data_IF_683069372962
#
_entry.id   IF_683069372962
#
_cell.length_a   1.000
_cell.length_b   1.000
_cell.length_c   1.000
_cell.angle_alpha   90.00
_cell.angle_beta   90.00
_cell.angle_gamma   90.00
#
_symmetry.space_group_name_H-M   'P 1'
#
loop_
_entity.id
_entity.type
_entity.pdbx_description
1 polymer ?
#
# COMPACT_ATOMS: atom_id res chain seq x y z
N UNK A 1 17.09 0.19 -1.72
CA UNK A 1 16.37 -1.01 -2.05
C UNK A 1 14.95 -0.54 -3.35
N UNK A 2 14.73 -1.16 -4.25
CA UNK A 2 13.64 -0.82 -4.81
C UNK A 2 12.20 -1.87 -4.93
N UNK A 3 11.20 -1.02 -4.26
CA UNK A 3 10.20 -1.82 -3.62
C UNK A 3 8.95 -1.32 -4.00
N UNK A 4 8.05 -2.07 -4.40
CA UNK A 4 6.45 -2.40 -4.46
C UNK A 4 5.96 -2.37 -3.21
N UNK A 5 5.19 -1.10 -2.92
CA UNK A 5 4.64 -0.99 -1.97
C UNK A 5 2.91 -1.23 -2.02
N UNK A 6 2.35 -1.92 -3.30
CA UNK A 6 1.36 -2.48 -2.92
C UNK A 6 0.89 -3.87 -3.74
N UNK A 7 1.11 -4.82 -3.21
CA UNK A 7 0.99 -6.27 -3.35
C UNK A 7 -0.53 -7.02 -2.79
N UNK A 8 -0.24 -8.01 -3.44
CA UNK A 8 -1.66 -8.82 -3.08
C UNK A 8 -1.04 -10.48 -3.41
N UNK A 9 -1.81 -11.44 -2.42
CA UNK A 9 -1.00 -12.90 -2.69
C UNK A 9 -2.83 -13.40 -2.77
N UNK A 10 -3.00 -14.48 -3.25
CA UNK A 10 -4.74 -15.58 -3.06
C UNK A 10 -4.47 -16.03 -1.98
N UNK A 11 -3.56 -15.98 -0.89
CA UNK A 11 -4.10 -16.64 0.57
C UNK A 11 -5.25 -16.00 0.93
N UNK A 12 -5.11 -14.54 1.10
CA UNK A 12 -6.06 -13.72 1.65
C UNK A 12 -6.93 -12.91 0.37
N UNK A 13 -6.38 -12.30 -0.66
CA UNK A 13 -7.37 -11.69 -1.65
C UNK A 13 -8.14 -12.67 -2.32
N UNK A 14 -9.01 -12.72 -2.87
CA UNK A 14 -9.46 -13.62 -3.78
C UNK A 14 -10.07 -13.11 -5.00
N UNK A 15 -9.47 -11.74 -5.39
CA UNK A 15 -9.32 -11.49 -6.72
C UNK A 15 -8.12 -11.79 -7.09
N UNK A 16 -6.39 -11.66 -6.46
CA UNK A 16 -5.62 -12.34 -6.74
C UNK A 16 -5.80 -14.01 -7.10
N UNK A 17 -5.19 -13.86 -8.31
CA UNK A 17 -5.04 -15.08 -8.94
C UNK A 17 -3.62 -16.22 -8.60
N UNK A 18 -2.89 -15.64 -7.76
CA UNK A 18 -1.89 -16.38 -7.78
C UNK A 18 -0.93 -15.79 -5.95
N UNK A 19 -0.39 -17.65 -5.78
CA UNK A 19 0.03 -17.35 -4.42
C UNK A 19 1.56 -16.57 -3.90
N UNK A 20 1.51 -16.61 -2.65
CA UNK A 20 2.58 -15.72 -2.34
C UNK A 20 3.71 -16.01 -2.98
N UNK A 21 4.01 -17.07 -2.93
CA UNK A 21 5.10 -17.97 -3.56
C UNK A 21 5.71 -17.31 -4.95
N UNK A 22 4.55 -17.95 -5.64
CA UNK A 22 4.77 -16.73 -7.07
C UNK A 22 4.84 -15.26 -7.26
N UNK A 23 4.19 -14.70 -6.01
CA UNK A 23 4.38 -12.88 -6.03
C UNK A 23 6.20 -12.53 -5.75
N UNK A 24 6.44 -13.10 -5.28
CA UNK A 24 7.78 -12.95 -4.70
C UNK A 24 8.84 -13.23 -5.88
N UNK A 25 8.63 -14.55 -6.31
CA UNK A 25 9.00 -15.27 -7.37
C UNK A 25 9.40 -13.94 -9.07
N UNK A 26 7.80 -13.57 -9.06
CA UNK A 26 7.87 -12.73 -10.24
C UNK A 26 8.26 -11.37 -9.48
N UNK A 27 8.50 -11.19 -8.30
CA UNK A 27 8.96 -9.39 -7.59
C UNK A 27 10.22 -9.58 -8.05
N UNK A 28 11.34 -10.65 -7.93
CA UNK A 28 12.89 -10.95 -7.96
C UNK A 28 12.82 -11.03 -9.40
N UNK A 29 11.95 -11.44 -10.53
CA UNK A 29 12.31 -11.75 -11.82
C UNK A 29 12.38 -10.01 -12.27
N UNK A 30 11.56 -9.38 -11.71
CA UNK A 30 11.66 -8.01 -12.20
C UNK A 30 12.28 -7.01 -11.23
N UNK A 31 13.19 -7.65 -10.87
CA UNK A 31 14.17 -6.62 -9.95
C UNK A 31 13.91 -5.72 -8.97
N UNK A 32 13.14 -6.13 -8.17
CA UNK A 32 12.23 -5.57 -6.56
C UNK A 32 13.38 -6.00 -5.79
N UNK A 33 13.56 -5.15 -5.19
CA UNK A 33 14.38 -5.80 -3.58
C UNK A 33 12.98 -6.06 -2.57
N UNK A 34 11.69 -6.03 -2.37
CA UNK A 34 11.32 -6.13 -1.27
C UNK A 34 9.66 -5.42 -2.06
N UNK A 35 8.82 -5.90 -1.27
CA UNK A 35 7.21 -5.98 -1.50
C UNK A 35 6.90 -5.36 0.06
N UNK A 36 5.46 -4.63 -0.17
CA UNK A 36 4.86 -4.50 0.79
C UNK A 36 3.69 -5.16 0.54
N UNK A 37 2.79 -6.40 1.22
CA UNK A 37 2.23 -7.24 1.03
C UNK A 37 0.77 -6.35 1.70
N UNK A 38 -0.19 -5.82 1.21
CA UNK A 38 -0.88 -5.41 1.40
C UNK A 38 -2.32 -6.19 0.81
N UNK A 39 -2.69 -7.53 1.33
CA UNK A 39 -3.75 -8.10 0.85
C UNK A 39 -5.40 -7.52 1.60
N UNK A 40 -6.45 -7.42 0.90
CA UNK A 40 -7.39 -6.82 1.21
C UNK A 40 -8.14 -7.32 2.67
N UNK A 41 -8.61 -6.34 3.30
CA UNK A 41 -9.34 -6.51 4.59
C UNK A 41 -10.77 -5.71 3.71
N UNK A 42 -11.98 -6.75 3.75
CA UNK A 42 -13.26 -6.25 2.75
C UNK A 42 -13.91 -7.08 3.97
N UNK A 43 -15.45 -6.20 3.78
CA UNK A 43 -16.27 -6.96 4.97
C UNK A 43 -17.07 -7.74 4.84
N UNK A 44 -16.97 -8.14 3.53
CA UNK A 44 -17.56 -9.76 3.27
C UNK A 44 -16.27 -10.78 2.98
N UNK A 45 -15.28 -10.66 3.89
CA UNK A 45 -14.59 -12.04 3.94
C UNK A 45 -14.75 -12.76 5.38
N UNK A 46 -15.22 -12.07 5.96
CA UNK A 46 -15.88 -12.82 7.27
C UNK A 46 -16.74 -11.99 8.34
N UNK A 47 -17.53 -12.88 8.98
CA UNK A 47 -18.44 -11.71 9.86
C UNK A 47 -18.13 -11.86 11.19
N UNK A 48 -18.79 -11.32 12.53
CA UNK A 48 -18.29 -11.26 13.83
C UNK A 48 -17.50 -12.38 14.39
N UNK A 49 -18.70 -13.71 14.08
CA UNK A 49 -18.64 -14.72 14.59
C UNK A 49 -17.10 -15.51 14.40
N UNK A 50 -16.88 -15.14 12.87
CA UNK A 50 -15.48 -15.64 12.17
C UNK A 50 -13.90 -14.87 12.21
N UNK A 51 -14.74 -13.87 12.34
CA UNK A 51 -13.21 -12.52 12.27
C UNK A 51 -12.20 -12.87 12.84
N UNK A 52 -11.97 -13.36 13.86
CA UNK A 52 -10.76 -14.13 14.89
C UNK A 52 -10.33 -14.98 13.66
N UNK A 53 -10.78 -15.89 13.43
CA UNK A 53 -10.55 -16.90 12.49
C UNK A 53 -10.00 -16.82 11.44
N UNK A 54 -10.41 -15.39 10.76
CA UNK A 54 -9.87 -15.04 9.21
C UNK A 54 -8.77 -13.78 9.86
N UNK A 55 -8.35 -13.54 10.53
CA UNK A 55 -7.79 -12.61 11.10
C UNK A 55 -6.21 -13.92 11.09
N UNK A 56 -6.37 -14.67 12.06
CA UNK A 56 -5.43 -15.74 12.14
C UNK A 56 -4.76 -16.63 10.42
N UNK A 57 -5.77 -16.59 9.59
CA UNK A 57 -5.54 -16.75 7.89
C UNK A 57 -4.39 -15.41 7.61
N UNK A 58 -4.86 -14.14 7.84
CA UNK A 58 -4.00 -13.12 7.62
C UNK A 58 -3.15 -13.03 8.14
N UNK A 59 -3.17 -12.85 8.96
CA UNK A 59 -1.64 -12.89 9.71
C UNK A 59 -0.69 -13.97 9.19
N UNK A 60 -1.34 -15.72 9.31
CA UNK A 60 -0.47 -16.65 8.96
C UNK A 60 0.19 -16.61 7.03
N UNK A 61 -0.71 -15.83 6.38
CA UNK A 61 -0.12 -15.39 4.81
C UNK A 61 0.90 -14.02 4.84
N UNK A 62 1.23 -13.21 5.83
CA UNK A 62 2.11 -12.35 6.02
C UNK A 62 3.17 -13.20 6.37
N UNK A 63 3.25 -13.99 7.74
CA UNK A 63 4.45 -14.82 7.97
C UNK A 63 4.55 -15.49 6.69
N UNK A 64 3.97 -16.01 6.41
CA UNK A 64 4.77 -17.24 4.82
C UNK A 64 4.78 -15.95 4.31
N UNK A 65 4.80 -15.23 3.86
CA UNK A 65 5.53 -13.81 2.55
C UNK A 65 6.71 -13.90 2.89
N UNK A 66 7.07 -13.47 4.49
CA UNK A 66 7.67 -13.29 5.47
C UNK A 66 9.07 -14.15 5.59
N UNK A 67 8.80 -15.48 5.41
CA UNK A 67 9.72 -16.87 5.52
C UNK A 67 9.90 -16.85 3.54
N UNK A 68 9.51 -16.72 2.76
CA UNK A 68 9.61 -16.69 1.27
C UNK A 68 10.41 -15.31 0.81
N UNK A 69 10.34 -14.37 1.59
CA UNK A 69 10.89 -12.97 1.51
C UNK A 69 11.98 -13.22 1.35
N UNK A 70 12.84 -13.90 2.84
CA UNK A 70 14.64 -14.68 3.25
C UNK A 70 14.92 -15.35 2.22
N UNK A 71 14.07 -16.30 1.63
CA UNK A 71 14.19 -17.06 0.56
C UNK A 71 14.59 -16.83 -0.81
N UNK A 72 14.30 -15.61 -1.01
CA UNK A 72 14.53 -14.70 -2.92
C UNK A 72 15.45 -13.87 -2.28
N UNK A 73 15.63 -13.44 -1.08
CA UNK A 73 16.61 -12.04 -0.87
C UNK A 73 15.92 -11.05 -0.66
N UNK A 74 14.55 -11.25 -0.49
CA UNK A 74 13.24 -9.70 -0.28
C UNK A 74 12.94 -9.17 0.60
N UNK A 75 12.86 -7.59 0.68
CA UNK A 75 12.46 -7.44 1.97
C UNK A 75 10.80 -7.19 1.96
N UNK A 76 10.23 -7.74 2.90
CA UNK A 76 8.89 -7.92 2.96
C UNK A 76 8.32 -6.58 4.22
N UNK A 77 7.16 -5.85 3.54
CA UNK A 77 6.44 -5.11 4.55
C UNK A 77 4.80 -5.74 4.66
N UNK A 78 4.25 -5.30 6.15
CA UNK A 78 3.30 -6.01 5.96
C UNK A 78 2.55 -4.60 6.23
N UNK A 79 1.39 -4.71 5.34
CA UNK A 79 0.40 -3.80 4.79
C UNK A 79 -0.90 -4.35 5.20
N UNK A 80 -1.91 -3.61 4.73
CA UNK A 80 -3.13 -3.92 4.42
C UNK A 80 -3.94 -3.07 3.87
N UNK A 81 -4.65 -3.30 2.76
CA UNK A 81 -5.23 -2.36 2.33
C UNK A 81 -6.93 -3.01 2.36
N UNK A 82 -7.28 -1.83 3.35
CA UNK A 82 -9.67 -1.63 3.50
C UNK A 82 -9.73 -0.82 2.68
N UNK A 83 -10.93 -1.80 2.20
CA UNK A 83 -11.95 -1.08 1.20
C UNK A 83 -13.09 -0.70 2.26
N UNK A 84 -13.52 0.55 2.12
CA UNK A 84 -14.54 1.39 3.28
C UNK A 84 -15.81 0.90 2.83
N UNK A 85 -16.62 0.59 3.38
CA UNK A 85 -17.77 -0.14 3.45
C UNK A 85 -19.31 0.78 2.85
N UNK A 86 -19.00 2.41 3.66
CA UNK A 86 -19.40 3.56 3.04
C UNK A 86 -19.23 3.38 1.40
N UNK A 87 -18.65 3.18 1.32
CA UNK A 87 -18.29 3.54 -0.27
C UNK A 87 -16.84 2.88 -0.88
N UNK A 88 -17.21 1.22 -1.35
CA UNK A 88 -16.50 0.16 -2.25
C UNK A 88 -15.74 0.60 -3.01
N UNK A 89 -15.42 1.67 -3.70
CA UNK A 89 -14.55 2.76 -4.25
C UNK A 89 -13.09 2.83 -3.73
N UNK A 90 -13.29 3.51 -2.73
CA UNK A 90 -12.38 4.13 -1.71
C UNK A 90 -11.47 2.38 -0.88
N UNK A 91 -10.31 2.61 -1.57
CA UNK A 91 -9.11 1.54 -0.91
C UNK A 91 -8.23 2.65 -0.12
N UNK A 92 -7.68 2.02 1.21
CA UNK A 92 -7.01 2.70 2.13
C UNK A 92 -6.16 1.99 2.72
N UNK A 93 -4.44 2.28 1.91
CA UNK A 93 -3.44 1.12 2.72
C UNK A 93 -3.33 1.74 3.91
N UNK A 94 -2.81 0.88 4.67
CA UNK A 94 -2.39 1.07 6.06
C UNK A 94 -1.28 0.85 6.25
N UNK A 95 0.31 1.17 6.15
CA UNK A 95 1.54 0.80 6.62
C UNK A 95 2.14 1.00 7.73
N UNK A 96 2.53 -0.21 8.56
CA UNK A 96 3.17 -0.03 9.91
C UNK A 96 2.05 -1.10 10.61
N UNK A 97 1.43 -1.31 10.51
CA UNK A 97 0.47 -2.21 10.67
C UNK A 97 1.00 -3.99 10.96
N UNK A 98 0.68 -4.38 11.86
CA UNK A 98 1.01 -5.33 12.98
C UNK A 98 -0.19 -6.33 13.13
N UNK A 99 0.53 -8.08 13.73
CA UNK A 99 -0.46 -8.72 14.26
C UNK A 99 -1.46 -7.99 15.45
N UNK A 100 -0.48 -6.69 16.37
CA UNK A 100 -1.02 -6.77 17.22
C UNK A 100 -2.53 -5.51 16.96
N UNK A 101 -2.52 -4.67 15.75
CA UNK A 101 -2.64 -3.65 15.86
C UNK A 101 -4.29 -4.55 14.44
N UNK A 102 -4.21 -5.62 14.19
CA UNK A 102 -5.31 -6.38 13.22
C UNK A 102 -5.91 -7.05 14.78
N UNK A 103 -5.71 -7.61 15.75
CA UNK A 103 -6.66 -8.21 16.40
C UNK A 103 -6.92 -7.03 17.55
N UNK A 104 -6.52 -6.33 17.71
CA UNK A 104 -6.60 -5.41 18.66
C UNK A 104 -7.84 -3.86 18.25
N UNK A 105 -8.22 -3.96 16.50
CA UNK A 105 -8.89 -3.12 15.89
C UNK A 105 -9.38 -3.73 14.61
N UNK A 106 -11.07 -4.48 15.45
CA UNK A 106 -11.77 -5.60 14.62
C UNK A 106 -12.58 -4.28 13.31
N UNK A 107 -12.66 -4.72 12.53
CA UNK A 107 -13.86 -3.59 11.24
C UNK A 107 -13.43 -2.83 11.21
N UNK A 108 -12.41 -2.63 10.42
CA UNK A 108 -11.65 -1.16 10.00
C UNK A 108 -12.40 -0.71 8.57
N UNK A 109 -13.27 -1.84 8.24
CA UNK A 109 -13.84 -1.42 6.88
C UNK A 109 -14.90 -0.92 7.09
N UNK A 110 -15.07 -0.75 8.36
CA UNK A 110 -17.18 -0.35 8.93
C UNK A 110 -16.53 1.00 9.48
N UNK A 111 -15.13 1.57 9.31
CA UNK A 111 -14.95 3.29 10.37
C UNK A 111 -15.39 4.15 8.95
N UNK A 112 -15.47 5.15 9.42
CA UNK A 112 -15.63 6.21 8.76
C UNK A 112 -14.08 7.00 8.83
N UNK A 113 -13.77 7.40 7.60
CA UNK A 113 -12.57 8.02 7.04
C UNK A 113 -11.46 8.56 8.54
N UNK A 114 -12.21 9.15 9.08
CA UNK A 114 -11.37 10.09 10.36
C UNK A 114 -11.09 9.12 11.55
N UNK A 115 -12.13 7.97 11.83
CA UNK A 115 -12.22 6.96 12.86
C UNK A 115 -10.50 6.34 12.31
N UNK A 116 -10.85 5.67 11.03
CA UNK A 116 -9.59 5.30 10.86
C UNK A 116 -8.13 5.47 10.92
N UNK A 117 -8.12 6.89 10.55
CA UNK A 117 -7.11 7.70 10.66
C UNK A 117 -6.72 7.97 11.95
N UNK A 118 -7.73 8.33 12.82
CA UNK A 118 -7.29 8.39 14.34
C UNK A 118 -6.64 6.52 15.01
N UNK A 119 -7.53 5.99 14.51
CA UNK A 119 -6.74 4.43 14.84
C UNK A 119 -5.42 4.02 14.31
N UNK A 120 -5.10 4.55 13.14
CA UNK A 120 -3.66 4.11 12.33
C UNK A 120 -2.64 5.49 13.53
N UNK A 121 -2.84 6.41 13.70
CA UNK A 121 -2.22 7.42 14.21
C UNK A 121 -1.79 7.13 16.01
N UNK A 122 -2.73 6.41 16.73
CA UNK A 122 -2.70 5.51 18.16
C UNK A 122 -1.59 4.53 18.04
N UNK A 123 -1.88 4.01 16.96
CA UNK A 123 -0.61 2.86 16.46
C UNK A 123 0.40 2.77 15.91
N UNK A 124 0.64 4.33 16.04
CA UNK A 124 2.39 4.72 15.22
C UNK A 124 2.15 4.00 13.41
N UNK A 125 0.54 3.55 12.81
CA UNK A 125 0.61 3.36 11.15
C UNK A 125 0.44 4.78 10.45
N UNK A 126 0.79 4.71 9.37
CA UNK A 126 1.06 5.64 8.02
C UNK A 126 -0.58 5.19 7.33
N UNK A 127 -1.76 6.44 7.03
CA UNK A 127 -3.14 6.15 5.94
C UNK A 127 -2.92 6.77 4.70
N UNK A 128 -2.52 5.94 3.98
CA UNK A 128 -2.70 6.04 2.24
C UNK A 128 -3.52 6.02 1.73
N UNK A 129 -4.49 6.94 1.27
CA UNK A 129 -5.63 6.84 0.02
C UNK A 129 -4.89 5.94 -1.28
N UNK A 130 -5.29 4.87 -1.49
CA UNK A 130 -4.98 3.67 -2.65
C UNK A 130 -5.90 4.29 -4.03
N UNK A 131 -4.67 4.19 -5.36
CA UNK A 131 -5.41 4.59 -6.22
C UNK A 131 -6.85 5.26 -6.62
N UNK A 132 -6.59 7.01 -6.04
CA UNK A 132 -7.26 7.73 -5.70
C UNK A 132 -8.16 8.01 -7.10
N UNK A 133 -8.16 7.64 -8.11
CA UNK A 133 -8.86 8.34 -9.26
C UNK A 133 -9.13 6.48 -9.91
N UNK A 134 -9.40 5.53 -9.01
CA UNK A 134 -9.83 4.37 -10.06
C UNK A 134 -11.75 4.33 -9.85
N UNK A 135 -12.20 3.83 -10.72
CA UNK A 135 -13.62 3.76 -10.54
C UNK A 135 -14.29 5.02 -10.60
N UNK A 136 -14.07 6.18 -10.55
CA UNK A 136 -14.65 7.37 -10.46
C UNK A 136 -14.22 8.28 -8.90
N UNK A 137 -13.47 7.26 -8.16
CA UNK A 137 -13.29 7.66 -6.82
C UNK A 137 -12.84 9.08 -6.68
N UNK A 138 -12.70 9.93 -6.14
CA UNK A 138 -11.71 11.17 -5.84
C UNK A 138 -11.07 11.28 -4.75
N UNK A 139 -9.87 12.15 -4.61
CA UNK A 139 -8.62 11.82 -3.26
C UNK A 139 -9.89 12.55 -2.39
N UNK A 140 -10.18 12.34 -0.91
CA UNK A 140 -10.78 12.41 0.09
C UNK A 140 -9.78 13.17 1.24
N UNK A 141 -10.56 14.01 2.05
CA UNK A 141 -10.28 14.77 2.96
C UNK A 141 -8.71 14.43 3.31
N UNK A 142 -8.14 15.17 3.00
CA UNK A 142 -6.45 15.29 3.12
C UNK A 142 -6.24 15.55 4.92
N UNK A 143 -7.24 16.06 5.36
CA UNK A 143 -6.85 15.90 7.13
C UNK A 143 -7.22 14.62 7.86
N UNK A 144 -7.34 13.67 7.50
CA UNK A 144 -7.43 12.29 7.49
C UNK A 144 -6.62 11.63 6.85
N UNK A 145 -5.34 11.80 6.18
CA UNK A 145 -4.41 10.89 4.84
C UNK A 145 -3.15 11.66 5.64
N UNK A 146 -2.66 10.56 5.48
CA UNK A 146 -0.84 10.93 5.41
C UNK A 146 -0.51 11.31 4.28
N UNK A 147 -0.88 10.46 3.23
CA UNK A 147 -0.38 10.35 1.57
C UNK A 147 -1.81 10.05 0.87
N UNK A 148 -1.30 9.60 -0.61
CA UNK A 148 -1.78 9.25 -1.25
C UNK A 148 -1.12 8.52 -2.59
N UNK A 149 -1.43 7.51 -3.15
CA UNK A 149 -0.97 6.33 -4.04
C UNK A 149 -1.13 6.81 -5.47
N UNK A 150 0.13 6.87 -6.28
CA UNK A 150 0.03 6.75 -7.86
C UNK A 150 0.25 5.05 -7.80
N UNK A 151 -0.84 4.50 -8.73
CA UNK A 151 -0.83 3.17 -9.00
C UNK A 151 -0.53 2.95 -10.09
N UNK A 152 0.23 1.54 -10.44
CA UNK A 152 0.85 1.45 -11.19
C UNK A 152 0.36 0.19 -12.56
N UNK A 153 -0.89 -0.70 -11.91
CA UNK A 153 -1.92 -1.41 -12.27
C UNK A 153 -1.92 -1.64 -13.72
N UNK A 154 -1.95 -2.47 -14.32
CA UNK A 154 -1.77 -2.05 -15.76
C UNK A 154 -3.41 -2.20 -16.72
N UNK A 155 -3.92 -2.58 -15.71
CA UNK A 155 -5.64 -2.68 -16.09
C UNK A 155 -6.23 -0.93 -16.17
N UNK A 156 -5.74 -0.17 -15.29
CA UNK A 156 -5.93 0.69 -15.26
C UNK A 156 -4.82 1.73 -16.39
N UNK A 157 -5.70 2.33 -17.33
CA UNK A 157 -4.82 2.76 -18.42
C UNK A 157 -3.98 3.84 -18.53
N UNK A 158 -4.17 4.83 -16.98
CA UNK A 158 -3.17 5.50 -16.90
C UNK A 158 -3.06 5.39 -15.46
N UNK A 159 -1.90 6.01 -14.54
CA UNK A 159 -0.90 5.74 -13.53
C UNK A 159 -1.66 7.19 -12.38
N UNK A 160 -2.22 8.13 -12.98
CA UNK A 160 -2.43 9.94 -12.62
C UNK A 160 -1.04 10.40 -11.93
N UNK A 161 -0.09 9.58 -12.09
CA UNK A 161 1.20 10.17 -11.90
C UNK A 161 1.24 11.40 -11.46
N UNK A 162 1.35 12.55 -12.50
CA UNK A 162 1.16 14.04 -12.45
C UNK A 162 -0.34 14.57 -11.63
N UNK A 163 -1.46 13.63 -11.50
CA UNK A 163 -1.77 14.78 -10.90
C UNK A 163 -2.05 14.23 -9.40
N UNK A 164 -1.75 13.17 -9.48
CA UNK A 164 -1.78 12.77 -7.31
C UNK A 164 -0.85 13.71 -6.70
N UNK A 165 0.86 13.53 -8.01
CA UNK A 165 1.93 14.44 -7.20
C UNK A 165 1.29 16.35 -7.20
N UNK A 166 0.45 16.76 -8.14
CA UNK A 166 -0.06 18.18 -7.75
C UNK A 166 -0.68 18.34 -6.71
N UNK A 167 -1.91 17.04 -6.70
CA UNK A 167 -2.95 17.11 -5.53
C UNK A 167 -2.04 16.95 -3.78
N UNK A 168 -0.93 16.39 -3.98
CA UNK A 168 0.02 15.63 -2.56
C UNK A 168 0.78 17.12 -2.76
N UNK A 169 1.09 18.06 -3.47
CA UNK A 169 1.33 19.61 -2.94
C UNK A 169 0.74 20.16 -2.87
N UNK A 170 -0.26 20.47 -3.13
CA UNK A 170 -1.16 21.16 -2.34
C UNK A 170 -1.67 20.91 -1.31
N UNK A 171 -1.91 19.68 -0.76
CA UNK A 171 -2.30 19.00 0.56
C UNK A 171 -1.39 18.60 1.13
N UNK A 172 -0.02 18.55 1.03
CA UNK A 172 0.97 17.92 1.58
C UNK A 172 1.25 16.97 2.01
N UNK A 173 0.64 16.16 1.23
CA UNK A 173 0.31 15.05 1.38
C UNK A 173 1.90 13.64 1.31
N UNK A 174 2.11 12.59 1.71
CA UNK A 174 3.00 11.76 0.92
C UNK A 174 2.66 11.18 -0.59
N UNK A 175 3.56 11.14 -1.20
CA UNK A 175 3.42 9.65 -2.64
C UNK A 175 4.11 8.64 -1.93
N UNK A 176 3.04 7.91 -2.34
CA UNK A 176 3.48 6.55 -2.44
C UNK A 176 3.50 5.95 -4.13
N UNK A 177 4.06 4.59 -4.27
CA UNK A 177 4.12 4.10 -5.61
C UNK A 177 3.66 2.77 -4.99
N UNK A 178 2.84 1.71 -6.05
CA UNK A 178 2.88 0.25 -6.24
C UNK A 178 2.25 -0.14 -7.65
N UNK A 179 2.32 -1.26 -7.60
CA UNK A 179 1.76 -2.02 -9.23
C UNK A 179 0.72 -2.77 -8.64
N UNK A 180 -0.32 -2.58 -7.18
CA UNK A 180 -1.49 -3.30 -7.40
C UNK A 180 -1.58 -4.71 -7.95
N UNK A 181 -0.24 -5.36 -7.89
CA UNK A 181 0.12 -7.08 -8.46
C UNK A 181 -1.41 -7.32 -7.36
N UNK A 182 -1.55 -8.34 -8.82
CA UNK A 182 -2.49 -9.92 -8.42
C UNK A 182 -2.62 -10.66 -9.59
N UNK A 183 -1.89 -11.20 -10.25
CA UNK A 183 -1.79 -12.13 -10.99
C UNK A 183 -0.43 -11.63 -11.95
N UNK A 184 0.06 -13.08 -12.79
CA UNK A 184 1.05 -13.56 -13.47
C UNK A 184 1.19 -13.33 -14.98
N UNK A 185 0.06 -12.98 -15.11
CA UNK A 185 -0.50 -12.33 -16.93
C UNK A 185 0.09 -10.57 -17.33
N UNK A 186 0.85 -10.03 -16.49
CA UNK A 186 0.94 -8.70 -16.57
C UNK A 186 2.70 -8.60 -15.43
N UNK A 187 3.22 -7.45 -15.92
CA UNK A 187 4.22 -7.41 -15.58
C UNK A 187 4.41 -6.31 -14.47
N UNK A 188 4.56 -6.17 -13.27
CA UNK A 188 4.71 -5.25 -12.16
C UNK A 188 6.26 -4.24 -12.30
N UNK A 189 6.03 -3.20 -12.48
CA UNK A 189 6.63 -2.24 -12.95
C UNK A 189 6.90 -0.74 -12.28
N UNK A 190 6.19 -0.47 -10.87
CA UNK A 190 5.79 1.02 -10.57
C UNK A 190 6.71 -0.01 -8.99
N UNK A 191 7.21 1.38 -8.63
CA UNK A 191 7.40 1.24 -7.04
C UNK A 191 8.55 2.80 -6.32
N UNK A 192 8.89 1.99 -5.18
CA UNK A 192 9.90 3.65 -4.97
C UNK A 192 11.12 2.81 -4.47
N UNK A 193 12.00 4.01 -4.41
CA UNK A 193 13.53 3.65 -4.52
C UNK A 193 13.70 4.07 -2.69
N UNK A 194 13.77 3.13 -2.26
CA UNK A 194 13.63 3.30 -0.40
C UNK A 194 14.97 2.93 0.02
N UNK A 195 15.73 3.44 1.45
CA UNK A 195 16.82 3.36 1.94
C UNK A 195 17.42 1.76 2.34
N UNK A 196 18.27 1.71 2.18
CA UNK A 196 18.27 -0.10 2.49
C UNK A 196 18.32 -0.61 3.99
N UNK A 197 18.77 0.11 5.28
CA UNK A 197 18.40 0.45 6.39
C UNK A 197 17.20 -0.25 7.09
N UNK A 198 15.47 0.21 6.22
CA UNK A 198 15.01 -0.07 6.65
C UNK A 198 14.71 -1.53 6.88
N UNK A 199 14.13 -2.02 7.90
CA UNK A 199 14.07 -3.37 8.40
C UNK A 199 12.56 -3.93 8.48
N UNK A 200 11.60 -3.01 9.14
CA UNK A 200 10.04 -3.41 9.41
C UNK A 200 9.52 -2.16 8.51
N UNK A 201 8.01 -2.82 9.05
CA UNK A 201 6.85 -1.67 8.61
C UNK A 201 6.91 -0.55 9.46
N UNK A 202 7.85 -0.43 10.83
CA UNK A 202 7.98 1.20 11.37
C UNK A 202 8.81 2.08 10.90
N UNK A 203 9.94 1.08 10.59
CA UNK A 203 10.54 1.81 9.68
C UNK A 203 10.37 2.69 8.34
N UNK A 204 9.67 1.86 7.69
CA UNK A 204 8.82 2.27 6.41
C UNK A 204 7.98 3.67 7.00
N UNK A 205 6.94 3.03 8.14
CA UNK A 205 6.19 4.32 8.18
C UNK A 205 7.26 6.05 8.58
N UNK A 206 8.20 5.61 9.42
CA UNK A 206 8.95 6.61 10.09
C UNK A 206 9.89 7.28 8.45
N UNK A 207 10.22 6.20 7.91
CA UNK A 207 10.60 7.02 6.81
C UNK A 207 9.98 7.70 5.59
N UNK A 208 8.41 7.32 5.33
CA UNK A 208 7.08 7.75 4.99
C UNK A 208 6.68 9.17 5.24
N UNK A 209 6.84 9.46 6.67
CA UNK A 209 6.42 10.36 7.63
C UNK A 209 7.70 11.50 7.56
N UNK A 210 8.61 11.34 6.94
CA UNK A 210 9.88 11.64 8.01
C UNK A 210 10.54 12.87 6.81
N UNK A 211 10.46 12.00 5.57
CA UNK A 211 11.01 11.91 4.02
C UNK A 211 11.12 13.23 3.86
N UNK A 212 11.80 13.83 3.14
CA UNK A 212 11.52 15.41 2.56
C UNK A 212 11.52 15.22 1.23
N UNK A 213 12.05 13.94 0.65
CA UNK A 213 12.00 13.81 -0.81
C UNK A 213 11.67 12.37 -1.03
N UNK A 214 11.22 11.97 -1.40
CA UNK A 214 10.22 10.83 -2.80
C UNK A 214 11.12 10.23 -3.59
N UNK A 215 11.72 9.40 -3.87
CA UNK A 215 12.14 8.82 -5.70
C UNK A 215 11.63 7.59 -5.70
N UNK A 216 10.92 7.22 -6.95
CA UNK A 216 10.33 6.08 -7.47
C UNK A 216 10.29 6.16 -9.13
N UNK A 217 9.73 4.86 -9.27
CA UNK A 217 9.52 4.61 -10.91
C UNK A 217 8.23 4.42 -11.10
N UNK A 218 7.28 4.62 -11.91
CA UNK A 218 5.88 4.97 -12.69
C UNK A 218 6.16 4.36 -14.12
N UNK A 219 5.23 3.05 -13.87
CA UNK A 219 4.97 2.82 -15.28
C UNK A 219 3.57 2.99 -16.00
N UNK A 220 3.22 3.54 -17.01
CA UNK A 220 2.20 4.17 -17.95
C UNK A 220 1.97 3.02 -18.63
N UNK A 221 0.76 2.41 -18.23
CA UNK A 221 0.15 0.84 -18.87
C UNK A 221 -0.34 1.44 -20.37
N UNK A 222 -0.70 2.66 -20.73
CA UNK A 222 -1.64 2.73 -21.70
C UNK A 222 -0.24 3.14 -23.23
N UNK A 223 0.93 3.37 -22.53
CA UNK A 223 1.91 3.53 -23.75
C UNK A 223 3.33 2.23 -23.13
N UNK A 224 3.12 1.51 -22.28
CA UNK A 224 4.25 0.72 -21.63
C UNK A 224 5.88 1.89 -21.22
N UNK A 225 5.27 3.05 -20.88
CA UNK A 225 6.88 3.56 -20.34
C UNK A 225 6.87 3.68 -18.96
N UNK A 226 7.89 3.31 -18.84
CA UNK A 226 8.35 3.34 -17.44
C UNK A 226 9.48 4.59 -17.61
N UNK A 227 9.09 5.44 -16.58
CA UNK A 227 10.27 6.17 -16.25
C UNK A 227 10.42 6.61 -14.29
N UNK A 228 11.84 7.29 -14.13
CA UNK A 228 12.49 7.86 -12.78
C UNK A 228 11.61 9.01 -12.58
N UNK A 229 11.32 9.18 -11.30
CA UNK A 229 10.35 10.84 -11.07
C UNK A 229 10.84 11.06 -9.08
N UNK A 230 10.72 12.25 -9.06
CA UNK A 230 11.32 12.40 -7.39
C UNK A 230 9.94 13.01 -6.89
N UNK A 231 9.15 13.25 -6.19
CA UNK A 231 8.22 13.89 -5.49
C UNK A 231 8.85 14.97 -4.20
N UNK A 232 9.13 15.75 -4.23
CA UNK A 232 9.89 16.78 -2.69
C UNK A 232 8.50 17.47 -2.02
N UNK A 233 8.42 17.23 -0.68
CA UNK A 233 7.37 17.86 0.23
C UNK A 233 7.65 19.01 0.77
N UNK A 234 6.92 20.57 0.57
CA UNK A 234 7.08 21.66 1.03
C UNK A 234 6.96 21.31 2.48
N UNK A 235 8.15 21.65 3.11
CA UNK A 235 8.16 21.82 4.62
C UNK A 235 7.29 23.20 4.65
N UNK A 236 5.78 23.21 5.24
CA UNK A 236 5.69 24.61 5.76
C UNK A 236 6.45 24.95 6.96
N UNK A 237 7.24 26.00 6.55
CA UNK A 237 7.72 26.29 8.14
C UNK A 237 6.65 27.54 8.36
N UNK A 238 6.16 26.50 9.85
CA UNK A 238 5.83 26.89 10.82
C UNK A 238 6.42 28.28 11.09
N UNK A 239 5.44 29.66 11.04
CA UNK A 239 6.20 31.31 11.16
C UNK A 239 5.63 30.94 12.87
N UNK A 240 6.76 30.70 13.59
CA UNK A 240 5.58 31.12 14.66
C UNK A 240 5.15 32.56 15.17
#
# INVERSE_FOLDING_TARGET
MFVDLHAHTGGISTCCKVGADKILETAKEYGFDGLAIANHYVRNYFTEETYDSWIEKYIAEWNLCMELGKEYGLRIFKAVEVTMEYDKRLHMLIYGADEAFLRNNPLLCDKSLAELYGICKENGCALIQAHPFRSGATVQDANFLDGIEINCHPNYQISYADRVMEIAQKKNLMVTVGCDYHADNYRPCGGMFLPEELKDGKDLVNYLLTAKEYHFQVHEPQDDRIYQASFRRETQEILA
#
